data_IF_849388776253
#
_entry.id   IF_849388776253
#
_cell.length_a   1.000
_cell.length_b   1.000
_cell.length_c   1.000
_cell.angle_alpha   90.00
_cell.angle_beta   90.00
_cell.angle_gamma   90.00
#
_symmetry.space_group_name_H-M   'P 1'
#
loop_
_entity.id
_entity.type
_entity.pdbx_description
1 polymer ?
#
# COMPACT_ATOMS: atom_id res chain seq x y z
N UNK A 1 -12.38 28.51 -4.42
CA UNK A 1 -10.95 28.69 -3.59
C UNK A 1 -9.97 29.62 -4.20
N UNK A 2 -9.85 29.09 -5.34
CA UNK A 2 -8.60 29.57 -6.73
C UNK A 2 -8.91 31.50 -7.42
N UNK A 3 -10.73 31.40 -7.40
CA UNK A 3 -11.16 32.39 -8.20
C UNK A 3 -11.09 33.87 -6.31
N UNK A 4 -10.68 33.77 -5.58
CA UNK A 4 -10.38 34.88 -4.00
C UNK A 4 -9.29 35.23 -3.94
N UNK A 5 -8.28 34.24 -5.14
CA UNK A 5 -6.60 34.64 -4.91
C UNK A 5 -6.73 35.36 -6.49
N UNK A 6 -7.35 35.41 -7.11
CA UNK A 6 -6.80 36.11 -8.96
C UNK A 6 -7.30 37.17 -8.90
N UNK A 7 -8.32 37.40 -8.62
CA UNK A 7 -9.63 38.79 -9.21
C UNK A 7 -9.23 39.80 -9.50
N UNK A 8 -8.62 40.48 -8.69
CA UNK A 8 -8.19 42.09 -8.58
C UNK A 8 -6.83 42.66 -8.56
N UNK A 9 -5.83 42.08 -8.94
CA UNK A 9 -4.43 42.56 -9.04
C UNK A 9 -3.90 42.73 -10.06
N UNK A 10 -3.50 43.91 -10.73
CA UNK A 10 -3.03 44.35 -12.00
C UNK A 10 -1.32 44.42 -11.36
N UNK A 11 -0.55 44.56 -10.55
CA UNK A 11 0.69 44.32 -9.61
C UNK A 11 0.72 43.73 -8.39
N UNK A 12 1.67 42.77 -8.64
CA UNK A 12 2.56 42.27 -7.01
C UNK A 12 2.13 42.60 -5.54
N UNK A 13 2.26 43.92 -5.05
CA UNK A 13 2.07 44.55 -4.23
C UNK A 13 0.74 44.26 -3.68
N UNK A 14 0.00 45.09 -4.63
CA UNK A 14 -1.88 44.98 -4.66
C UNK A 14 -2.02 43.41 -4.43
N UNK A 15 -1.61 42.32 -5.31
CA UNK A 15 -1.82 41.06 -4.77
C UNK A 15 -1.53 40.16 -3.24
N UNK A 16 -0.40 40.93 -2.79
CA UNK A 16 -0.37 40.89 -1.56
C UNK A 16 -0.91 41.23 -0.70
N UNK A 17 -1.25 42.62 -0.77
CA UNK A 17 -2.28 43.10 0.14
C UNK A 17 -4.21 42.02 0.30
N UNK A 18 -4.55 41.48 -1.12
CA UNK A 18 -5.36 41.75 -1.14
C UNK A 18 -5.63 39.96 -0.77
N UNK A 19 -4.58 39.13 -0.56
CA UNK A 19 -3.76 38.00 0.02
C UNK A 19 -4.53 38.17 1.23
N UNK A 20 -3.92 38.72 1.96
CA UNK A 20 -3.59 38.80 3.68
C UNK A 20 -4.62 39.29 4.06
N UNK A 21 -5.74 40.39 3.22
CA UNK A 21 -6.94 40.70 3.61
C UNK A 21 -8.35 39.26 3.13
N UNK A 22 -8.02 38.66 2.25
CA UNK A 22 -9.21 37.43 2.16
C UNK A 22 -8.55 36.20 2.71
N UNK A 23 -7.38 36.03 3.06
CA UNK A 23 -7.24 34.72 4.23
C UNK A 23 -7.95 34.07 5.17
N UNK A 24 -8.54 34.99 5.74
CA UNK A 24 -9.38 34.36 6.28
C UNK A 24 -10.30 33.79 6.22
N UNK A 25 -11.07 34.19 4.77
CA UNK A 25 -12.08 33.27 4.11
C UNK A 25 -11.64 32.33 3.49
N UNK A 26 -10.50 32.15 2.81
CA UNK A 26 -9.77 31.14 2.39
C UNK A 26 -9.37 29.94 3.53
N UNK A 27 -8.94 30.14 4.41
CA UNK A 27 -8.65 29.15 5.49
C UNK A 27 -10.13 28.95 6.07
N UNK A 28 -11.20 29.47 6.19
CA UNK A 28 -12.56 28.73 6.53
C UNK A 28 -12.94 28.02 5.63
N UNK A 29 -13.02 28.40 4.30
CA UNK A 29 -13.31 27.62 3.70
C UNK A 29 -12.40 26.28 3.16
N UNK A 30 -11.44 26.14 3.58
CA UNK A 30 -10.86 25.31 3.28
C UNK A 30 -10.80 24.20 4.91
N UNK A 31 -11.21 24.64 6.02
CA UNK A 31 -11.23 23.63 7.03
C UNK A 31 -12.43 23.23 6.97
N UNK A 32 -13.82 23.62 6.37
CA UNK A 32 -14.84 23.62 5.77
C UNK A 32 -14.97 22.07 4.66
N UNK A 33 -13.77 22.04 3.54
CA UNK A 33 -13.56 21.59 3.08
C UNK A 33 -13.11 19.98 3.50
N UNK A 34 -12.31 20.31 4.02
CA UNK A 34 -11.05 19.19 5.41
C UNK A 34 -12.12 18.43 6.15
N UNK A 35 -12.74 19.08 6.88
CA UNK A 35 -13.71 18.40 7.47
C UNK A 35 -14.79 17.33 6.76
N UNK A 36 -15.27 17.91 5.71
CA UNK A 36 -16.15 17.67 4.91
C UNK A 36 -15.59 16.15 4.33
N UNK A 37 -14.43 16.15 3.86
CA UNK A 37 -13.26 15.12 3.48
C UNK A 37 -13.02 13.83 4.34
N UNK A 38 -12.75 14.50 5.78
CA UNK A 38 -13.00 13.88 6.79
C UNK A 38 -13.68 13.03 7.48
N UNK A 39 -15.19 13.55 7.09
CA UNK A 39 -16.49 12.66 7.38
C UNK A 39 -17.02 11.77 6.24
N UNK A 40 -16.31 12.06 5.01
CA UNK A 40 -17.01 11.16 3.80
C UNK A 40 -15.85 9.91 4.36
N UNK A 41 -14.70 10.23 4.72
CA UNK A 41 -13.82 8.68 4.85
C UNK A 41 -14.13 8.30 5.75
N UNK A 42 -15.00 8.40 7.08
CA UNK A 42 -15.24 7.78 8.67
C UNK A 42 -16.58 7.52 7.78
N UNK A 43 -17.36 7.81 6.86
CA UNK A 43 -18.68 7.26 6.61
C UNK A 43 -18.36 6.26 5.73
N UNK A 44 -17.72 6.19 4.53
CA UNK A 44 -16.72 5.08 4.06
C UNK A 44 -16.17 3.61 4.78
N UNK A 45 -15.38 3.95 6.20
CA UNK A 45 -14.77 3.05 6.73
C UNK A 45 -15.89 2.37 7.35
N UNK A 46 -17.15 2.99 8.00
CA UNK A 46 -18.15 2.73 8.65
C UNK A 46 -19.03 1.55 8.06
N UNK A 47 -19.40 1.89 6.67
CA UNK A 47 -19.79 1.03 5.39
C UNK A 47 -19.01 -0.18 5.11
N UNK A 48 -17.60 -0.02 5.33
CA UNK A 48 -16.63 -1.22 4.96
C UNK A 48 -16.88 -2.95 5.77
N UNK A 49 -17.20 -1.42 7.19
CA UNK A 49 -17.02 -2.57 8.05
C UNK A 49 -18.57 -3.28 8.43
N UNK A 50 -19.43 -2.74 8.19
CA UNK A 50 -21.15 -3.10 8.03
C UNK A 50 -21.07 -4.05 6.85
N UNK A 51 -20.27 -4.22 5.47
CA UNK A 51 -20.45 -4.49 4.52
C UNK A 51 -19.40 -6.10 5.25
N UNK A 52 -18.25 -6.11 5.87
CA UNK A 52 -17.75 -6.67 6.34
C UNK A 52 -18.87 -7.88 7.37
N UNK A 53 -19.25 -7.53 7.70
CA UNK A 53 -20.30 -7.66 9.37
C UNK A 53 -21.75 -9.04 8.31
N UNK A 54 -21.45 -8.06 7.02
CA UNK A 54 -22.77 -8.77 6.45
C UNK A 54 -22.42 -9.92 5.79
N UNK A 55 -21.02 -10.25 5.65
CA UNK A 55 -20.89 -11.20 4.40
C UNK A 55 -20.20 -12.74 5.37
N UNK A 56 -20.19 -12.42 6.71
CA UNK A 56 -19.90 -13.64 7.53
C UNK A 56 -21.13 -14.57 7.71
N UNK A 57 -22.13 -14.28 6.90
CA UNK A 57 -23.19 -15.63 6.95
C UNK A 57 -23.51 -17.05 6.38
N UNK A 58 -22.10 -16.96 5.27
CA UNK A 58 -22.36 -17.93 4.21
C UNK A 58 -21.53 -19.34 4.21
N UNK A 59 -22.17 -20.12 4.92
CA UNK A 59 -21.30 -21.28 5.30
C UNK A 59 -21.42 -22.28 3.98
N UNK A 60 -20.49 -21.81 3.34
CA UNK A 60 -19.98 -23.07 1.50
C UNK A 60 -18.70 -22.97 1.29
N UNK A 61 -17.73 -23.10 1.99
CA UNK A 61 -16.68 -23.73 1.08
C UNK A 61 -15.88 -25.06 2.21
N UNK A 62 -16.75 -26.07 2.28
CA UNK A 62 -16.29 -27.41 2.66
C UNK A 62 -16.02 -28.66 1.34
N UNK A 63 -14.98 -28.08 0.81
CA UNK A 63 -14.92 -29.14 -0.53
C UNK A 63 -13.28 -29.95 -0.82
N UNK A 64 -12.74 -30.03 0.45
CA UNK A 64 -11.31 -30.39 -0.13
C UNK A 64 -11.13 -31.10 0.97
N UNK A 65 -11.32 -32.34 1.45
CA UNK A 65 -10.33 -32.95 1.97
C UNK A 65 -10.19 -34.63 0.97
N UNK A 66 -8.70 -34.21 1.28
CA UNK A 66 -8.37 -35.66 0.43
C UNK A 66 -6.25 -35.99 0.84
N UNK A 67 -6.29 -36.24 2.33
CA UNK A 67 -5.77 -37.58 2.20
C UNK A 67 -4.65 -38.32 1.98
N UNK A 68 -3.96 -38.80 3.16
CA UNK A 68 -2.71 -39.73 3.07
C UNK A 68 -1.92 -39.79 4.30
N UNK A 69 -1.90 -40.15 5.28
CA UNK A 69 -1.40 -41.95 5.96
C UNK A 69 -0.12 -41.71 6.01
N UNK A 70 0.44 -41.98 7.46
CA UNK A 70 0.46 -43.65 7.93
C UNK A 70 1.61 -43.05 9.53
N UNK A 71 1.00 -43.43 10.44
CA UNK A 71 1.23 -43.71 11.88
C UNK A 71 2.42 -44.30 12.22
N UNK A 72 3.36 -44.68 13.38
CA UNK A 72 2.53 -45.37 14.72
C UNK A 72 3.51 -44.43 15.59
N UNK A 73 1.96 -44.95 16.79
CA UNK A 73 2.23 -45.22 18.30
C UNK A 73 3.67 -44.91 19.47
N UNK A 74 3.08 -43.90 20.51
CA UNK A 74 3.25 -44.31 21.68
C UNK A 74 2.30 -43.96 22.72
N UNK A 75 1.55 -44.76 23.14
CA UNK A 75 0.69 -44.96 24.94
C UNK A 75 0.75 -43.38 25.46
N UNK A 76 -0.46 -43.50 25.93
CA UNK A 76 -1.45 -42.92 26.86
C UNK A 76 -1.21 -42.61 28.08
N UNK A 77 -1.49 -42.18 29.22
CA UNK A 77 -2.72 -41.39 29.14
C UNK A 77 -3.15 -40.35 30.24
N UNK A 78 -3.47 -39.26 29.49
CA UNK A 78 -4.72 -38.20 30.58
C UNK A 78 -4.25 -37.00 29.92
N UNK A 79 -4.44 -36.64 28.68
CA UNK A 79 -6.31 -36.56 27.98
C UNK A 79 -6.14 -34.68 28.31
N UNK A 80 -6.16 -33.99 27.11
CA UNK A 80 -6.45 -33.63 26.18
C UNK A 80 -6.62 -32.72 24.74
N UNK A 81 -5.17 -33.11 24.16
CA UNK A 81 -5.26 -32.09 22.62
C UNK A 81 -5.22 -30.97 23.32
N UNK A 82 -3.64 -30.10 23.30
CA UNK A 82 -3.26 -29.03 22.44
C UNK A 82 -2.38 -29.06 21.41
N UNK A 83 -2.34 -29.72 20.50
CA UNK A 83 -1.65 -30.32 19.52
C UNK A 83 -1.51 -28.99 18.43
N UNK A 84 -0.68 -28.51 18.00
CA UNK A 84 -0.26 -28.10 16.58
C UNK A 84 -0.55 -28.28 15.36
N UNK A 85 -1.39 -26.92 14.50
CA UNK A 85 -1.04 -27.04 13.18
C UNK A 85 -0.56 -25.67 13.03
N UNK A 86 0.57 -25.17 12.67
CA UNK A 86 1.40 -24.54 11.69
C UNK A 86 0.33 -23.86 10.80
N UNK A 87 -0.39 -22.50 11.36
CA UNK A 87 -0.43 -21.59 10.04
C UNK A 87 1.08 -21.08 10.05
N UNK A 88 1.05 -20.97 8.83
CA UNK A 88 1.96 -20.88 7.66
C UNK A 88 1.53 -18.85 7.35
N UNK A 89 2.69 -18.44 8.32
CA UNK A 89 2.20 -17.19 7.95
C UNK A 89 2.44 -16.78 6.18
N UNK A 90 1.25 -17.21 5.72
CA UNK A 90 1.26 -16.70 4.29
C UNK A 90 1.00 -15.58 4.49
N UNK A 91 1.83 -14.49 4.42
CA UNK A 91 1.89 -12.96 4.15
C UNK A 91 1.09 -12.81 3.02
N UNK A 92 -0.34 -12.12 3.14
CA UNK A 92 -0.97 -11.35 2.06
C UNK A 92 0.24 -10.89 1.06
N UNK A 93 0.03 -11.69 -0.05
CA UNK A 93 -0.14 -11.53 -1.31
C UNK A 93 -1.31 -11.12 -1.82
N UNK A 94 -1.03 -9.75 -1.41
CA UNK A 94 -2.20 -9.17 -1.93
C UNK A 94 -1.50 -8.50 -3.13
N UNK A 95 -1.94 -9.01 -4.55
CA UNK A 95 -1.77 -8.38 -5.82
C UNK A 95 -3.18 -7.75 -5.57
N UNK A 96 -2.76 -6.34 -5.22
CA UNK A 96 -3.68 -5.61 -5.84
C UNK A 96 -4.15 -5.82 -7.46
N UNK A 97 -4.40 -6.45 -8.49
CA UNK A 97 -4.97 -6.53 -9.71
C UNK A 97 -5.60 -4.94 -9.71
N UNK A 98 -4.64 -4.13 -10.35
CA UNK A 98 -4.57 -2.65 -10.56
C UNK A 98 -5.31 -2.43 -11.90
N UNK A 99 -6.61 -2.36 -11.38
CA UNK A 99 -7.39 -2.21 -13.16
C UNK A 99 -6.75 -1.62 -14.02
N UNK A 100 -5.90 -2.25 -14.93
CA UNK A 100 -5.48 -1.79 -16.23
C UNK A 100 -6.95 -1.17 -17.13
N UNK A 101 -7.57 0.00 -16.33
CA UNK A 101 -8.18 0.73 -17.28
C UNK A 101 -7.28 1.40 -18.02
N UNK A 102 -6.82 1.19 -19.46
CA UNK A 102 -6.27 2.05 -20.01
C UNK A 102 -7.14 2.93 -20.75
N UNK A 103 -6.75 4.03 -20.01
CA UNK A 103 -7.53 4.97 -20.47
C UNK A 103 -7.26 5.43 -22.16
N UNK A 104 -7.29 4.43 -23.08
CA UNK A 104 -7.04 4.61 -24.45
C UNK A 104 -7.97 6.40 -24.40
N UNK A 105 -6.77 7.60 -24.55
CA UNK A 105 -7.63 8.57 -25.20
C UNK A 105 -8.15 8.73 -26.23
N UNK A 106 -8.81 8.00 -26.89
CA UNK A 106 -9.64 8.22 -28.35
C UNK A 106 -9.80 9.59 -28.26
N UNK A 107 -9.51 10.68 -28.51
CA UNK A 107 -10.15 11.66 -28.66
C UNK A 107 -10.67 11.98 -29.67
N UNK A 108 -12.17 11.35 -30.12
CA UNK A 108 -13.04 11.59 -30.86
C UNK A 108 -13.35 13.22 -30.33
N UNK A 109 -12.79 13.63 -31.04
CA UNK A 109 -12.86 14.98 -31.72
C UNK A 109 -14.79 15.18 -31.99
N UNK A 110 -15.81 15.41 -31.28
CA UNK A 110 -17.15 16.27 -31.65
C UNK A 110 -16.92 17.49 -31.47
N UNK A 111 -17.17 18.60 -32.35
CA UNK A 111 -17.28 19.92 -31.98
C UNK A 111 -18.05 20.35 -31.47
N UNK A 112 -17.65 21.66 -30.38
CA UNK A 112 -18.48 22.41 -29.94
C UNK A 112 -17.43 23.73 -30.23
N UNK A 113 -18.10 24.64 -31.46
CA UNK A 113 -17.53 25.65 -31.58
C UNK A 113 -17.56 26.63 -30.13
N UNK A 114 -16.61 27.31 -29.83
CA UNK A 114 -16.19 28.35 -29.31
C UNK A 114 -15.04 29.49 -29.52
N UNK A 115 -15.01 30.55 -30.56
CA UNK A 115 -14.00 31.75 -30.95
C UNK A 115 -13.57 31.92 -29.44
N UNK A 116 -12.02 31.49 -29.72
CA UNK A 116 -11.27 32.80 -28.65
C UNK A 116 -9.86 32.56 -29.47
N UNK A 117 -9.39 33.62 -29.93
CA UNK A 117 -7.84 33.42 -30.59
C UNK A 117 -7.00 34.26 -29.47
N UNK A 118 -6.48 33.43 -28.51
CA UNK A 118 -5.19 33.89 -27.75
C UNK A 118 -4.47 32.56 -27.21
N UNK A 119 -2.86 33.14 -27.86
CA UNK A 119 -1.89 31.92 -26.88
C UNK A 119 -2.12 30.68 -27.70
N UNK A 120 -1.74 30.20 -28.76
CA UNK A 120 -1.72 28.62 -29.16
C UNK A 120 -0.28 28.18 -28.90
N UNK A 121 0.84 29.10 -29.08
CA UNK A 121 2.22 29.06 -28.16
C UNK A 121 1.95 28.66 -26.93
N UNK A 122 1.52 29.10 -25.55
CA UNK A 122 1.24 28.71 -24.56
C UNK A 122 0.94 27.40 -24.13
N UNK A 123 -0.20 26.81 -25.10
CA UNK A 123 -1.13 25.13 -24.97
C UNK A 123 -0.09 24.54 -25.48
N UNK A 124 0.93 24.90 -26.36
CA UNK A 124 2.02 23.78 -26.64
C UNK A 124 3.06 23.80 -25.37
N UNK A 125 3.50 24.82 -24.83
CA UNK A 125 5.05 24.49 -23.75
C UNK A 125 4.42 24.44 -23.02
N UNK A 126 2.95 24.19 -22.42
CA UNK A 126 2.34 23.41 -21.37
C UNK A 126 2.19 22.10 -21.59
N UNK A 127 1.85 21.70 -22.94
CA UNK A 127 1.78 20.29 -23.03
C UNK A 127 3.52 19.49 -23.09
N UNK A 128 4.37 20.18 -23.81
CA UNK A 128 5.96 20.04 -23.87
C UNK A 128 6.50 19.62 -22.35
N UNK A 129 6.33 20.64 -21.31
CA UNK A 129 6.25 20.44 -19.95
C UNK A 129 5.76 19.20 -19.50
N UNK A 130 4.59 18.67 -19.47
CA UNK A 130 4.17 18.00 -18.63
C UNK A 130 4.31 16.65 -19.58
N UNK A 131 4.74 16.74 -20.72
CA UNK A 131 5.83 15.59 -21.72
C UNK A 131 6.59 15.00 -20.86
N UNK A 132 7.48 16.24 -20.46
CA UNK A 132 8.88 16.16 -20.21
C UNK A 132 8.91 15.72 -18.32
N UNK A 133 7.82 16.24 -17.90
CA UNK A 133 7.88 15.81 -16.40
C UNK A 133 7.26 13.93 -16.15
N UNK A 134 6.52 13.55 -17.18
CA UNK A 134 5.52 12.45 -17.40
C UNK A 134 7.22 11.20 -17.38
N UNK A 135 8.26 11.95 -18.38
CA UNK A 135 9.42 11.19 -18.44
C UNK A 135 10.28 11.31 -17.36
N UNK A 136 10.78 12.41 -16.74
CA UNK A 136 11.52 12.26 -15.58
C UNK A 136 10.81 11.30 -14.62
N UNK A 137 9.29 11.77 -14.04
CA UNK A 137 8.92 11.05 -13.46
C UNK A 137 8.58 9.29 -13.56
N UNK A 138 8.75 8.85 -15.04
CA UNK A 138 8.67 7.62 -15.60
C UNK A 138 10.52 6.98 -15.30
N UNK A 139 11.35 7.76 -15.07
CA UNK A 139 12.60 7.62 -15.19
C UNK A 139 13.20 7.28 -13.40
N UNK A 140 12.50 8.31 -12.54
CA UNK A 140 12.91 8.12 -11.00
C UNK A 140 11.90 7.22 -10.91
N UNK A 141 10.63 6.74 -10.97
CA UNK A 141 9.70 5.31 -10.54
C UNK A 141 10.71 3.91 -11.07
N UNK A 142 11.33 4.05 -12.24
CA UNK A 142 12.26 2.89 -12.52
C UNK A 142 13.64 3.07 -11.55
N UNK A 143 14.50 4.12 -11.50
CA UNK A 143 15.53 4.53 -10.44
C UNK A 143 15.01 4.05 -8.55
N UNK A 144 13.46 4.21 -8.65
CA UNK A 144 13.23 3.45 -7.11
C UNK A 144 13.09 2.17 -7.26
N UNK A 145 12.47 1.73 -8.01
CA UNK A 145 12.65 -0.42 -8.43
C UNK A 145 13.79 -0.71 -8.44
N UNK A 146 15.08 -0.04 -8.81
CA UNK A 146 16.25 -0.81 -8.88
C UNK A 146 16.70 -0.28 -7.29
N UNK A 147 16.62 0.45 -6.82
CA UNK A 147 17.13 0.67 -5.40
C UNK A 147 16.76 0.07 -4.87
N UNK A 148 14.99 -0.51 -4.96
CA UNK A 148 14.62 -1.28 -3.90
C UNK A 148 15.07 -2.74 -4.18
N UNK A 149 15.67 -3.07 -5.23
CA UNK A 149 16.14 -4.24 -5.59
C UNK A 149 17.61 -4.35 -4.84
N UNK A 150 17.85 -3.47 -4.68
CA UNK A 150 19.59 -3.39 -4.40
C UNK A 150 19.74 -3.80 -2.82
N UNK A 151 18.33 -3.08 -1.93
CA UNK A 151 18.29 -2.71 -0.77
C UNK A 151 17.44 -4.55 -0.55
N UNK A 152 16.55 -4.87 -0.91
CA UNK A 152 16.49 -6.38 -0.73
C UNK A 152 17.40 -7.47 -0.86
N UNK A 153 18.73 -7.30 -1.95
CA UNK A 153 19.74 -8.04 -1.99
C UNK A 153 20.82 -7.95 -0.67
N UNK A 154 20.95 -7.13 -0.40
CA UNK A 154 21.82 -6.38 0.93
C UNK A 154 20.78 -7.25 1.96
N UNK A 155 19.54 -7.52 2.02
CA UNK A 155 18.83 -8.02 3.31
C UNK A 155 18.90 -9.23 2.75
N UNK A 156 19.13 -10.08 1.87
CA UNK A 156 18.94 -11.26 1.50
C UNK A 156 20.51 -11.58 2.23
N UNK A 157 21.51 -11.24 2.02
CA UNK A 157 23.19 -11.66 2.01
C UNK A 157 23.32 -11.20 3.45
N UNK A 158 22.97 -10.64 4.36
CA UNK A 158 23.05 -10.07 5.68
C UNK A 158 22.19 -11.17 6.26
N UNK A 159 20.81 -11.76 6.14
CA UNK A 159 20.16 -13.10 6.34
C UNK A 159 20.76 -13.95 6.63
N UNK A 160 21.69 -14.49 5.28
CA UNK A 160 21.95 -15.82 4.83
C UNK A 160 22.99 -15.82 6.18
N UNK A 161 24.03 -15.42 6.94
CA UNK A 161 25.08 -15.86 7.84
C UNK A 161 24.19 -15.75 9.21
N UNK A 162 23.29 -15.17 9.45
CA UNK A 162 22.40 -15.06 10.44
C UNK A 162 21.62 -16.45 10.84
N UNK A 163 20.90 -16.88 10.13
CA UNK A 163 20.29 -18.20 9.12
C UNK A 163 21.08 -19.46 9.90
N UNK A 164 22.41 -19.49 8.99
CA UNK A 164 23.37 -20.78 9.07
C UNK A 164 24.13 -20.28 11.03
N UNK A 165 24.00 -19.33 11.66
CA UNK A 165 24.16 -19.35 12.81
C UNK A 165 23.40 -19.22 13.88
N UNK A 166 21.96 -19.73 13.25
CA UNK A 166 20.58 -19.68 14.07
C UNK A 166 20.79 -21.14 14.31
N UNK A 167 20.74 -22.17 13.09
CA UNK A 167 21.04 -23.66 13.11
C UNK A 167 22.29 -24.14 13.59
N UNK A 168 23.08 -23.31 13.44
CA UNK A 168 24.39 -24.21 14.14
C UNK A 168 23.99 -24.26 15.97
N UNK A 169 23.31 -22.96 16.21
CA UNK A 169 23.39 -22.28 17.52
C UNK A 169 21.90 -23.33 18.30
N UNK A 170 21.58 -23.95 17.12
CA UNK A 170 20.05 -24.62 17.66
C UNK A 170 20.71 -26.19 17.61
N UNK A 171 21.47 -26.65 17.15
CA UNK A 171 22.04 -28.27 16.81
C UNK A 171 22.76 -27.86 18.25
N UNK A 172 24.20 -27.20 18.64
CA UNK A 172 24.62 -27.25 19.50
C UNK A 172 23.92 -27.03 21.23
N UNK A 173 22.50 -26.84 21.11
CA UNK A 173 22.14 -26.55 22.10
C UNK A 173 21.46 -28.07 21.68
N UNK A 174 21.08 -28.63 21.67
CA UNK A 174 20.86 -29.79 21.12
C UNK A 174 21.78 -30.92 22.07
N UNK A 175 22.76 -30.86 20.94
CA UNK A 175 24.08 -31.99 21.73
C UNK A 175 24.46 -31.21 23.41
N UNK A 176 24.00 -30.10 23.80
CA UNK A 176 24.14 -29.67 24.99
C UNK A 176 23.20 -30.38 25.90
N UNK A 177 21.71 -30.50 25.42
CA UNK A 177 20.86 -31.27 26.01
C UNK A 177 20.68 -32.79 26.56
N UNK A 178 21.36 -33.06 25.51
CA UNK A 178 21.47 -34.44 25.38
C UNK A 178 22.74 -35.17 26.26
N UNK A 179 23.44 -34.31 26.16
CA UNK A 179 24.96 -34.48 27.48
C UNK A 179 24.30 -34.38 28.66
N UNK A 180 24.19 -33.34 28.93
CA UNK A 180 23.20 -32.75 30.46
C UNK A 180 21.95 -34.21 31.01
N UNK A 181 21.38 -34.40 29.61
CA UNK A 181 20.47 -35.98 30.02
C UNK A 181 21.43 -37.01 30.50
N UNK A 182 22.23 -37.41 29.31
CA UNK A 182 22.79 -38.46 29.82
C UNK A 182 23.73 -38.34 31.06
N UNK A 183 24.01 -37.28 31.84
CA UNK A 183 25.05 -36.85 32.86
C UNK A 183 24.36 -37.18 34.03
N UNK A 184 22.41 -36.68 33.85
CA UNK A 184 21.88 -37.10 34.93
C UNK A 184 21.26 -38.61 35.29
N UNK A 185 21.31 -39.33 33.93
CA UNK A 185 20.71 -40.57 33.90
C UNK A 185 22.11 -41.81 34.30
N UNK A 186 23.10 -41.54 34.82
CA UNK A 186 23.85 -42.44 35.30
C UNK A 186 24.17 -42.19 37.19
#
# INVERSE_FOLDING_TARGET
MLALIEEDADSFSQCAELYYKRRPQLVDMLEQWHRAQRLLAERHDQLRLEVGRHQNLTPFRSLISRSRSWSPKLNSPMDMLCESSSDSFDSYQSEVDDPEGEVQVESKMTEVADEDSSSDEGKLLMHEEIERLTEENKMLKAEIKVKDEEKREVIRQLSLPIGILSDDNASLRKCIKEIVRGVFSN
#
